data_IF_087597490033
#
_entry.id   IF_087597490033
#
_cell.length_a   1.000
_cell.length_b   1.000
_cell.length_c   1.000
_cell.angle_alpha   90.00
_cell.angle_beta   90.00
_cell.angle_gamma   90.00
#
_symmetry.space_group_name_H-M   'P 1'
#
loop_
_entity.id
_entity.type
_entity.pdbx_description
1 polymer ?
#
# COMPACT_ATOMS: atom_id res chain seq x y z
N UNK A 1 -59.90 -33.33 -2.81
CA UNK A 1 -59.56 -32.79 -1.50
C UNK A 1 -57.96 -33.40 -1.29
N UNK A 2 -57.73 -33.96 -2.07
CA UNK A 2 -56.18 -34.39 -2.17
C UNK A 2 -55.19 -33.91 -3.00
N UNK A 3 -55.93 -32.72 -3.96
CA UNK A 3 -55.05 -32.33 -5.19
C UNK A 3 -53.93 -30.81 -4.63
N UNK A 4 -55.12 -30.32 -3.79
CA UNK A 4 -55.20 -29.04 -3.04
C UNK A 4 -53.28 -28.98 -2.25
N UNK A 5 -53.48 -30.33 -1.41
CA UNK A 5 -52.68 -29.74 -0.79
C UNK A 5 -50.88 -30.51 -1.36
N UNK A 6 -51.06 -31.09 -2.46
CA UNK A 6 -49.38 -30.94 -3.13
C UNK A 6 -49.42 -30.44 -3.86
N UNK A 7 -49.95 -29.14 -4.30
CA UNK A 7 -49.73 -28.12 -4.84
C UNK A 7 -49.61 -27.02 -4.17
N UNK A 8 -50.20 -26.94 -2.86
CA UNK A 8 -49.28 -26.17 -1.97
C UNK A 8 -47.80 -26.50 -1.04
N UNK A 9 -47.83 -27.38 -0.91
CA UNK A 9 -46.39 -28.20 -0.34
C UNK A 9 -45.78 -28.46 -1.68
N UNK A 10 -46.06 -28.32 -2.82
CA UNK A 10 -44.86 -27.77 -3.68
C UNK A 10 -44.53 -26.67 -4.14
N UNK A 11 -45.31 -25.49 -4.17
CA UNK A 11 -45.44 -24.13 -4.48
C UNK A 11 -44.29 -23.98 -3.01
N UNK A 12 -44.40 -24.32 -1.92
CA UNK A 12 -43.59 -23.98 -0.74
C UNK A 12 -42.10 -24.20 -0.82
N UNK A 13 -41.84 -25.85 -1.56
CA UNK A 13 -40.85 -26.13 -1.27
C UNK A 13 -40.29 -25.49 -2.72
N UNK A 14 -40.83 -25.54 -3.42
CA UNK A 14 -39.79 -24.46 -4.94
C UNK A 14 -39.53 -23.06 -4.64
N UNK A 15 -40.63 -22.66 -3.51
CA UNK A 15 -40.06 -21.21 -3.37
C UNK A 15 -38.59 -21.13 -2.38
N UNK A 16 -38.90 -22.16 -1.28
CA UNK A 16 -38.03 -22.24 -0.79
C UNK A 16 -36.42 -22.16 -1.52
N UNK A 17 -36.45 -23.24 -2.80
CA UNK A 17 -35.83 -23.73 -3.40
C UNK A 17 -34.78 -22.72 -3.96
N UNK A 18 -35.43 -21.65 -4.74
CA UNK A 18 -35.59 -20.41 -4.90
C UNK A 18 -34.73 -19.58 -4.21
N UNK A 19 -35.33 -19.42 -3.17
CA UNK A 19 -34.55 -18.38 -1.97
C UNK A 19 -33.50 -19.33 -1.13
N UNK A 20 -33.17 -20.62 -1.42
CA UNK A 20 -31.50 -21.07 -0.85
C UNK A 20 -30.92 -21.03 -2.39
N UNK A 21 -31.10 -21.02 -3.56
CA UNK A 21 -30.24 -21.05 -5.03
C UNK A 21 -29.78 -18.95 -4.31
N UNK A 22 -30.90 -18.17 -4.72
CA UNK A 22 -30.36 -16.87 -4.42
C UNK A 22 -29.86 -16.60 -2.80
N UNK A 23 -29.58 -16.90 -1.85
CA UNK A 23 -28.96 -16.91 -0.75
C UNK A 23 -27.90 -17.42 -1.01
N UNK A 24 -27.82 -18.87 -1.67
CA UNK A 24 -26.18 -19.19 -2.23
C UNK A 24 -25.21 -18.41 -3.22
N UNK A 25 -26.13 -18.07 -3.75
CA UNK A 25 -25.33 -16.87 -5.12
C UNK A 25 -25.22 -15.33 -4.27
N UNK A 26 -25.84 -14.91 -3.42
CA UNK A 26 -25.51 -14.03 -2.68
C UNK A 26 -24.33 -13.77 -2.12
N UNK A 27 -23.91 -15.14 -1.12
CA UNK A 27 -23.04 -15.52 -0.54
C UNK A 27 -21.81 -15.82 -1.05
N UNK A 28 -21.96 -16.76 -2.84
CA UNK A 28 -21.06 -16.94 -3.52
C UNK A 28 -20.21 -15.29 -3.64
N UNK A 29 -21.47 -14.43 -4.40
CA UNK A 29 -20.68 -13.42 -4.62
C UNK A 29 -20.01 -12.73 -3.61
N UNK A 30 -20.41 -12.36 -2.82
CA UNK A 30 -19.98 -11.54 -1.16
C UNK A 30 -19.10 -12.36 -0.74
N UNK A 31 -18.93 -13.19 -1.04
CA UNK A 31 -17.38 -14.05 -0.95
C UNK A 31 -16.28 -13.64 -1.68
N UNK A 32 -17.18 -13.81 -3.22
CA UNK A 32 -15.80 -13.11 -4.01
C UNK A 32 -15.62 -12.15 -4.44
N UNK A 33 -16.22 -10.80 -3.87
CA UNK A 33 -15.82 -9.47 -3.57
C UNK A 33 -14.93 -9.79 -1.88
N UNK A 34 -15.38 -10.14 -0.65
CA UNK A 34 -14.61 -9.94 0.05
C UNK A 34 -12.82 -10.47 -0.50
N UNK A 35 -12.70 -11.65 -1.37
CA UNK A 35 -11.86 -12.37 -1.48
C UNK A 35 -10.74 -10.68 -2.60
N UNK A 36 -11.33 -10.37 -3.17
CA UNK A 36 -10.76 -9.52 -3.71
C UNK A 36 -10.20 -8.03 -3.12
N UNK A 37 -10.84 -7.48 -2.33
CA UNK A 37 -10.92 -6.89 -1.10
C UNK A 37 -9.47 -7.41 0.15
N UNK A 38 -9.45 -8.53 0.18
CA UNK A 38 -8.35 -9.01 1.14
C UNK A 38 -6.95 -9.08 0.17
N UNK A 39 -7.07 -9.38 -0.56
CA UNK A 39 -6.05 -9.59 -1.71
C UNK A 39 -5.47 -8.46 -2.04
N UNK A 40 -6.45 -7.01 -2.03
CA UNK A 40 -5.80 -5.42 -2.23
C UNK A 40 -5.18 -5.29 -0.74
N UNK A 41 -5.60 -5.68 0.41
CA UNK A 41 -4.98 -5.23 1.34
C UNK A 41 -3.48 -6.20 1.28
N UNK A 42 -3.29 -7.77 0.62
CA UNK A 42 -1.92 -8.39 1.26
C UNK A 42 -1.30 -7.16 -0.08
N UNK A 43 -1.55 -6.77 -0.94
CA UNK A 43 -0.83 -5.88 -2.05
C UNK A 43 -0.30 -4.47 -1.50
N UNK A 44 -1.20 -4.27 -0.51
CA UNK A 44 -0.63 -2.46 0.00
C UNK A 44 0.27 -3.45 0.96
N UNK A 45 0.11 -4.21 1.74
CA UNK A 45 0.80 -4.67 3.02
C UNK A 45 2.87 -4.82 2.32
N UNK A 46 2.18 -5.50 1.09
CA UNK A 46 3.24 -6.20 0.69
C UNK A 46 4.36 -4.76 -0.20
N UNK A 47 3.71 -3.94 -0.76
CA UNK A 47 4.25 -2.72 -1.42
C UNK A 47 4.36 -1.83 -0.07
N UNK A 48 4.02 -1.52 0.95
CA UNK A 48 4.40 -1.05 2.04
C UNK A 48 5.45 -1.41 2.56
N UNK A 49 5.59 -3.08 2.67
CA UNK A 49 7.25 -3.55 3.24
C UNK A 49 8.45 -3.37 2.23
N UNK A 50 7.68 -3.39 1.24
CA UNK A 50 9.16 -3.47 0.14
C UNK A 50 9.68 -1.85 0.19
N UNK A 51 8.87 -0.93 0.30
CA UNK A 51 9.05 0.32 0.66
C UNK A 51 9.43 0.78 1.21
N UNK A 52 9.52 0.32 3.26
CA UNK A 52 9.72 0.11 4.30
C UNK A 52 11.71 -0.64 4.18
N UNK A 53 11.71 -1.67 3.20
CA UNK A 53 12.96 -2.32 3.48
C UNK A 53 14.10 -1.41 2.45
N UNK A 54 13.57 -0.94 1.23
CA UNK A 54 14.25 -0.14 0.58
C UNK A 54 14.85 1.74 1.06
N UNK A 55 13.54 1.95 1.84
CA UNK A 55 13.54 3.27 2.75
C UNK A 55 14.56 3.35 3.88
N UNK A 56 14.68 1.94 4.44
CA UNK A 56 16.15 1.71 5.53
C UNK A 56 17.13 1.54 5.09
N UNK A 57 17.34 0.63 3.54
CA UNK A 57 18.33 0.46 2.98
C UNK A 57 18.90 1.98 2.55
N UNK A 58 18.56 2.55 1.94
CA UNK A 58 18.60 4.06 1.71
C UNK A 58 19.27 5.33 3.09
N UNK A 59 18.47 5.21 4.18
CA UNK A 59 18.89 5.75 4.92
C UNK A 59 20.18 5.56 5.88
N UNK A 60 20.38 3.97 5.87
CA UNK A 60 21.62 3.84 6.41
C UNK A 60 22.77 3.00 5.79
N UNK A 61 22.51 2.81 4.47
CA UNK A 61 23.49 2.36 3.68
C UNK A 61 23.76 3.40 2.70
N UNK A 62 22.35 3.67 1.94
CA UNK A 62 22.85 3.87 0.58
C UNK A 62 23.45 5.26 0.30
N UNK A 63 22.67 6.42 1.06
CA UNK A 63 23.14 7.98 1.37
C UNK A 63 24.11 7.90 2.06
N UNK A 64 24.83 7.16 3.47
CA UNK A 64 25.96 7.76 3.53
C UNK A 64 27.68 6.96 2.55
N UNK A 65 26.89 5.81 1.77
CA UNK A 65 27.87 5.79 1.01
C UNK A 65 28.04 6.93 -0.47
N UNK A 66 26.63 7.22 -0.80
CA UNK A 66 26.69 8.31 -2.03
C UNK A 66 27.37 9.55 -1.26
N UNK A 67 27.88 9.94 -0.07
CA UNK A 67 28.45 10.68 0.50
C UNK A 67 29.90 11.01 0.29
N UNK A 68 30.16 9.36 0.01
CA UNK A 68 31.96 9.26 -0.52
C UNK A 68 32.52 9.22 -1.99
N UNK A 69 31.62 9.84 -3.00
CA UNK A 69 31.95 9.66 -4.22
C UNK A 69 32.56 10.99 -4.54
N UNK A 70 33.36 10.59 -5.17
CA UNK A 70 34.86 11.61 -6.00
C UNK A 70 34.20 13.04 -6.34
N UNK A 71 34.25 14.06 -6.49
CA UNK A 71 33.65 15.27 -6.79
C UNK A 71 33.26 15.02 -8.47
N UNK A 72 34.62 14.82 -8.99
CA UNK A 72 34.89 14.85 -9.95
C UNK A 72 33.54 13.61 -10.67
N UNK A 73 32.96 12.66 -10.43
CA UNK A 73 32.00 11.79 -10.51
C UNK A 73 30.46 12.03 -9.93
N UNK A 74 30.52 12.81 -9.03
CA UNK A 74 29.71 13.28 -8.04
C UNK A 74 27.84 13.94 -8.95
N UNK A 75 28.19 14.47 -9.75
CA UNK A 75 26.92 14.48 -11.08
C UNK A 75 26.32 13.09 -11.66
N UNK A 76 27.10 12.64 -12.28
CA UNK A 76 26.90 11.33 -13.02
C UNK A 76 26.38 10.22 -12.55
N UNK A 77 26.75 10.37 -11.09
CA UNK A 77 26.53 9.12 -10.20
C UNK A 77 25.12 9.94 -9.60
N UNK A 78 24.83 11.18 -9.55
CA UNK A 78 23.66 11.08 -8.63
C UNK A 78 22.44 11.09 -9.75
N UNK A 79 22.71 11.79 -10.78
CA UNK A 79 21.79 11.75 -11.97
C UNK A 79 21.78 9.51 -12.51
N UNK A 80 22.31 8.92 -12.28
CA UNK A 80 22.07 7.33 -13.00
C UNK A 80 21.26 6.91 -11.38
N UNK A 81 21.80 7.21 -10.04
CA UNK A 81 20.98 7.11 -8.97
C UNK A 81 19.54 7.43 -8.74
N UNK A 82 19.55 8.72 -9.56
CA UNK A 82 18.01 9.27 -9.74
C UNK A 82 17.05 8.20 -10.65
N UNK A 83 18.22 7.99 -11.08
CA UNK A 83 17.57 7.21 -12.65
C UNK A 83 17.05 5.86 -12.42
N UNK A 84 17.70 5.16 -11.75
CA UNK A 84 17.61 3.42 -11.18
C UNK A 84 16.75 3.44 -10.07
N UNK A 85 17.04 4.38 -9.09
CA UNK A 85 15.79 4.47 -7.99
C UNK A 85 14.72 4.70 -8.47
N UNK A 86 14.26 5.52 -9.07
CA UNK A 86 12.90 5.82 -9.89
C UNK A 86 12.08 4.55 -10.32
N UNK A 87 12.78 3.81 -11.19
CA UNK A 87 12.62 2.59 -12.35
C UNK A 87 12.05 1.64 -10.88
N UNK A 88 13.18 1.21 -10.09
CA UNK A 88 12.74 0.14 -8.82
C UNK A 88 11.75 0.53 -8.33
N UNK A 89 11.42 1.73 -7.99
CA UNK A 89 10.70 2.34 -6.67
C UNK A 89 9.05 3.16 -7.70
N UNK A 90 8.86 2.86 -8.58
CA UNK A 90 7.79 3.65 -9.40
C UNK A 90 6.98 2.43 -9.32
N UNK A 91 6.94 1.03 -9.59
CA UNK A 91 5.97 -0.19 -8.92
C UNK A 91 5.56 -0.02 -7.87
N UNK A 92 6.22 -0.88 -6.65
CA UNK A 92 5.69 -0.68 -5.61
C UNK A 92 5.15 0.82 -4.78
N UNK A 93 5.56 2.01 -5.27
CA UNK A 93 4.66 3.02 -4.80
C UNK A 93 3.55 3.03 -5.62
N UNK A 94 3.31 2.49 -6.67
CA UNK A 94 2.05 2.80 -7.75
C UNK A 94 1.10 1.82 -7.29
N UNK A 95 1.33 0.48 -6.82
CA UNK A 95 0.60 -0.50 -6.02
C UNK A 95 0.53 -0.20 -4.71
N UNK A 96 1.30 0.63 -4.08
CA UNK A 96 0.87 1.61 -2.30
C UNK A 96 0.18 2.13 -2.36
N UNK A 97 0.00 3.36 -3.60
CA UNK A 97 -0.79 4.42 -3.71
C UNK A 97 -2.57 3.68 -4.50
N UNK A 98 -2.65 3.64 -5.39
CA UNK A 98 -3.82 2.83 -5.87
C UNK A 98 -4.40 2.24 -4.95
N UNK A 99 -3.82 0.85 -4.08
CA UNK A 99 -4.71 0.02 -2.93
C UNK A 99 -4.70 0.74 -1.88
N UNK A 100 -4.59 1.94 -1.44
CA UNK A 100 -4.81 2.76 -0.20
C UNK A 100 -5.76 3.60 -0.55
N UNK A 101 -5.95 4.04 -2.11
CA UNK A 101 -7.22 4.62 -2.28
C UNK A 101 -8.62 3.73 -2.41
N UNK A 102 -8.02 2.45 -3.31
CA UNK A 102 -8.89 1.64 -2.75
C UNK A 102 -9.74 1.18 -1.25
N UNK A 103 -8.66 0.84 -0.57
CA UNK A 103 -9.01 0.38 0.85
C UNK A 103 -9.51 1.38 1.80
N UNK A 104 -9.79 2.85 1.35
CA UNK A 104 -10.52 3.80 2.06
C UNK A 104 -11.88 3.81 1.35
N UNK A 105 -11.56 3.58 0.25
CA UNK A 105 -13.60 3.00 -0.21
C UNK A 105 -14.31 1.79 0.00
N UNK A 106 -13.45 0.76 0.34
CA UNK A 106 -13.59 -0.57 -0.05
C UNK A 106 -12.64 -1.49 0.85
N UNK A 107 -13.02 -1.31 2.62
CA UNK A 107 -11.99 -2.02 3.42
C UNK A 107 -12.80 -3.30 4.08
N UNK A 108 -11.61 -4.49 4.01
CA UNK A 108 -12.70 -5.75 4.63
C UNK A 108 -13.52 -5.46 5.89
N UNK A 109 -14.45 -5.97 5.83
CA UNK A 109 -15.59 -5.87 6.67
C UNK A 109 -15.05 -6.05 8.35
N UNK A 110 -14.02 -6.81 8.60
CA UNK A 110 -13.44 -7.16 9.99
C UNK A 110 -12.12 -5.95 10.33
N UNK A 111 -11.86 -5.27 9.54
CA UNK A 111 -10.81 -4.17 9.77
C UNK A 111 -11.26 -2.94 10.17
N UNK A 112 -10.99 -2.43 11.54
CA UNK A 112 -11.20 -0.88 11.88
C UNK A 112 -11.36 0.31 10.82
N UNK A 113 -12.63 0.79 10.68
CA UNK A 113 -12.71 2.59 9.86
C UNK A 113 -12.02 2.94 9.45
N UNK A 114 -10.82 3.01 11.16
CA UNK A 114 -10.02 4.11 11.14
C UNK A 114 -8.51 3.58 10.75
N UNK A 115 -7.91 2.76 10.68
CA UNK A 115 -6.56 2.07 10.13
C UNK A 115 -6.70 2.72 8.80
N UNK A 116 -7.50 2.44 7.54
CA UNK A 116 -7.10 2.73 6.05
C UNK A 116 -6.91 4.52 5.89
N UNK A 117 -7.45 5.39 6.71
CA UNK A 117 -7.04 6.88 7.10
C UNK A 117 -6.06 7.22 7.68
N UNK A 118 -5.73 6.05 8.72
CA UNK A 118 -4.16 6.41 9.58
C UNK A 118 -3.24 5.93 8.48
N UNK A 119 -2.84 4.98 7.28
CA UNK A 119 -2.56 4.88 6.69
C UNK A 119 -2.36 5.69 5.29
N UNK A 120 -3.39 5.91 4.91
CA UNK A 120 -3.75 6.65 4.05
C UNK A 120 -2.24 8.41 4.36
N UNK A 121 -3.16 9.20 5.65
CA UNK A 121 -2.43 10.09 6.35
C UNK A 121 -0.61 9.70 6.15
N UNK A 122 -0.42 8.71 6.69
CA UNK A 122 1.17 8.17 6.48
C UNK A 122 1.88 7.91 5.18
N UNK A 123 1.25 7.64 4.21
CA UNK A 123 1.49 7.79 2.91
C UNK A 123 1.68 9.17 2.16
N UNK A 124 0.40 9.86 2.79
CA UNK A 124 0.61 11.30 2.00
C UNK A 124 1.96 11.88 2.83
N UNK A 125 2.30 11.66 4.15
CA UNK A 125 3.31 12.18 4.66
C UNK A 125 4.69 11.87 4.17
N UNK A 126 4.92 10.45 3.98
CA UNK A 126 5.81 9.71 2.74
C UNK A 126 5.67 10.13 1.41
N UNK A 127 5.01 10.82 0.62
CA UNK A 127 4.85 11.33 -0.75
C UNK A 127 5.06 12.53 -0.62
N UNK A 128 4.66 13.34 0.28
CA UNK A 128 4.93 14.50 0.43
C UNK A 128 6.21 14.44 0.62
N UNK A 129 6.72 14.26 1.63
CA UNK A 129 8.50 14.52 1.91
C UNK A 129 9.35 13.86 0.69
N UNK A 130 8.79 13.11 0.05
CA UNK A 130 9.08 12.58 -1.62
C UNK A 130 9.41 13.44 -2.07
N UNK A 131 8.49 14.60 -2.61
CA UNK A 131 8.17 15.37 -3.81
C UNK A 131 8.39 17.31 -3.24
N UNK A 132 8.08 17.29 -1.95
CA UNK A 132 8.88 18.39 -1.48
C UNK A 132 10.33 18.69 -0.90
N UNK A 133 11.05 17.68 -0.66
CA UNK A 133 12.44 17.44 -0.23
C UNK A 133 12.71 16.74 -0.92
N UNK A 134 12.40 15.38 -0.79
CA UNK A 134 13.63 14.63 -1.94
C UNK A 134 13.59 14.93 -3.29
N UNK A 135 12.78 15.39 -3.79
CA UNK A 135 13.29 15.35 -5.46
C UNK A 135 13.59 16.90 -5.81
N UNK A 136 13.45 18.07 -4.79
CA UNK A 136 14.30 18.90 -5.07
C UNK A 136 15.57 18.72 -4.58
N UNK A 137 16.46 17.65 -3.66
CA UNK A 137 17.61 17.78 -2.84
C UNK A 137 17.95 16.96 -4.10
N UNK A 138 17.12 15.99 -4.95
CA UNK A 138 18.29 14.86 -5.93
C UNK A 138 18.28 16.16 -6.72
N UNK A 139 17.34 17.21 -7.57
CA UNK A 139 17.83 17.79 -8.62
C UNK A 139 18.83 18.58 -8.36
N UNK A 140 19.53 19.00 -7.28
CA UNK A 140 20.51 19.73 -6.98
C UNK A 140 21.59 19.12 -6.40
N UNK A 141 21.82 17.63 -6.13
CA UNK A 141 22.44 16.84 -6.11
C UNK A 141 23.32 16.32 -7.68
N UNK A 142 21.93 16.25 -8.37
CA UNK A 142 22.55 16.27 -10.37
C UNK A 142 22.73 17.49 -10.87
N UNK A 143 23.34 18.74 -10.37
CA UNK A 143 23.83 19.83 -11.09
C UNK A 143 24.79 20.59 -10.19
N UNK A 144 24.85 20.53 -9.08
CA UNK A 144 25.72 20.95 -8.25
C UNK A 144 25.61 20.29 -6.78
N UNK A 145 26.30 18.76 -6.90
CA UNK A 145 26.55 18.21 -5.30
C UNK A 145 27.62 18.52 -4.72
N UNK A 146 27.25 18.90 -3.51
CA UNK A 146 27.64 19.19 -2.24
C UNK A 146 28.23 18.48 -0.91
N UNK A 147 28.98 18.35 -0.05
CA UNK A 147 28.23 17.68 1.44
C UNK A 147 27.15 17.79 2.27
N UNK A 148 26.96 19.16 1.68
CA UNK A 148 25.85 19.89 2.71
C UNK A 148 24.39 19.56 1.92
N UNK A 149 24.27 19.39 0.70
CA UNK A 149 23.02 18.90 0.29
C UNK A 149 23.16 17.45 0.48
N UNK A 150 24.24 16.75 0.72
CA UNK A 150 24.08 15.07 0.60
C UNK A 150 23.82 15.24 2.53
N UNK A 151 24.01 15.78 2.97
CA UNK A 151 24.01 15.68 5.01
C UNK A 151 22.04 16.05 4.80
N UNK A 152 21.52 17.14 4.02
CA UNK A 152 20.36 17.41 3.70
C UNK A 152 19.38 15.69 3.30
N UNK A 153 19.74 15.49 2.37
CA UNK A 153 18.95 14.02 2.02
C UNK A 153 19.16 13.35 3.10
N UNK A 154 19.91 12.46 3.62
CA UNK A 154 19.99 12.13 4.87
C UNK A 154 18.77 12.97 6.01
N UNK A 155 18.62 13.51 6.54
CA UNK A 155 18.25 14.12 7.51
C UNK A 155 16.57 14.36 7.25
N UNK A 156 16.40 14.89 5.80
CA UNK A 156 14.89 15.02 5.36
C UNK A 156 14.35 13.94 4.99
N UNK A 157 14.95 12.88 4.89
CA UNK A 157 14.54 11.03 4.65
C UNK A 157 14.23 10.30 6.08
N UNK A 158 14.28 10.83 7.65
CA UNK A 158 13.99 10.12 7.81
C UNK A 158 12.34 10.16 8.20
N UNK A 159 11.48 11.81 7.54
CA UNK A 159 10.18 11.69 7.59
C UNK A 159 9.57 10.75 7.12
N UNK A 160 9.69 10.15 5.83
CA UNK A 160 9.76 8.81 5.16
C UNK A 160 9.98 7.49 6.01
N UNK A 161 11.27 7.44 6.31
CA UNK A 161 11.46 6.21 6.80
C UNK A 161 10.39 5.73 8.20
N UNK A 162 10.12 6.91 9.16
CA UNK A 162 9.20 6.79 9.90
C UNK A 162 7.78 6.56 9.73
N UNK A 163 7.37 7.45 8.67
CA UNK A 163 5.99 7.31 7.74
C UNK A 163 5.87 5.54 7.58
N UNK A 164 6.63 4.99 6.38
CA UNK A 164 7.04 3.83 5.93
C UNK A 164 6.73 2.96 7.22
N UNK A 165 7.75 3.18 7.65
CA UNK A 165 7.50 1.99 9.12
C UNK A 165 6.61 1.97 9.97
N UNK A 166 6.20 3.24 9.99
CA UNK A 166 4.40 3.00 10.91
C UNK A 166 3.24 2.56 10.10
N UNK A 167 3.26 2.75 8.43
CA UNK A 167 2.51 2.33 8.10
C UNK A 167 2.30 0.94 7.72
N UNK A 168 3.51 0.04 7.82
CA UNK A 168 3.82 -1.25 7.55
C UNK A 168 3.09 -1.98 9.15
N UNK A 169 3.45 -1.01 10.22
CA UNK A 169 2.82 -1.70 11.25
C UNK A 169 1.47 -1.82 11.41
N UNK A 170 0.55 -0.29 10.82
CA UNK A 170 -0.64 -0.10 10.44
C UNK A 170 -1.51 -1.18 9.72
N UNK A 171 -0.93 -1.57 7.87
CA UNK A 171 -1.05 -2.79 7.23
C UNK A 171 -1.21 -4.11 7.75
N UNK A 172 -0.01 -4.40 8.79
CA UNK A 172 0.09 -5.84 9.59
C UNK A 172 -1.05 -5.79 10.68
N UNK A 173 -1.56 -4.70 11.30
CA UNK A 173 -2.64 -5.01 12.18
C UNK A 173 -4.06 -4.75 11.53
N UNK A 174 -4.09 -4.73 10.28
CA UNK A 174 -5.23 -4.29 9.20
C UNK A 174 -5.64 -5.97 8.70
N UNK A 175 -4.12 -6.78 8.41
CA UNK A 175 -4.07 -8.28 7.90
C UNK A 175 -4.31 -9.30 9.23
N UNK A 176 -3.78 -8.78 10.41
CA UNK A 176 -4.24 -8.95 11.42
C UNK A 176 -6.12 -9.41 12.26
N UNK A 177 -6.49 -7.88 11.44
CA UNK A 177 -7.88 -8.59 11.91
C UNK A 177 -8.52 -9.28 11.08
N UNK A 178 -8.37 -9.32 10.00
CA UNK A 178 -9.14 -10.25 8.84
C UNK A 178 -8.51 -11.60 9.22
N UNK A 179 -7.67 -11.83 9.65
CA UNK A 179 -7.21 -13.21 9.89
C UNK A 179 -7.88 -13.75 11.18
N UNK A 180 -8.34 -13.16 12.23
CA UNK A 180 -9.18 -13.38 13.36
C UNK A 180 -10.28 -13.74 13.15
N UNK A 181 -10.88 -12.99 12.19
CA UNK A 181 -12.48 -13.09 11.91
C UNK A 181 -12.75 -14.05 11.39
#
# INVERSE_FOLDING_TARGET
MRLDSYLYSFGHIYLFCIAQVELTVIRVFCRSEQIVIDSVLLVNFVATAVMTGVIWFVQWVHYPLLATVPVDRAVETAVEHQRRTGQVLALPMAAEGVTTLWLLVSRPDAVSLVLPWLGAVLLAVALGSTVFLSVPLHSKMATNPTAEVGRRLVVTNWPRTIAWSARTVVCAVMLLQVVRA
#
